data_IF_630101020393
#
_entry.id   IF_630101020393
#
_cell.length_a   1.000
_cell.length_b   1.000
_cell.length_c   1.000
_cell.angle_alpha   90.00
_cell.angle_beta   90.00
_cell.angle_gamma   90.00
#
_symmetry.space_group_name_H-M   'P 1'
#
loop_
_entity.id
_entity.type
_entity.pdbx_description
1 polymer ?
#
# COMPACT_ATOMS: atom_id res chain seq x y z
N UNK A 1 -16.06 8.27 -48.91
CA UNK A 1 -17.34 7.31 -48.63
C UNK A 1 -16.90 6.15 -48.05
N UNK A 2 -15.71 5.26 -48.97
CA UNK A 2 -16.02 4.26 -48.52
C UNK A 2 -14.48 3.92 -47.25
N UNK A 3 -14.24 5.19 -46.76
CA UNK A 3 -12.89 5.20 -45.67
C UNK A 3 -13.80 5.74 -44.57
N UNK A 4 -14.98 6.42 -44.88
CA UNK A 4 -15.53 6.96 -43.92
C UNK A 4 -16.56 5.50 -43.12
N UNK A 5 -17.01 4.74 -44.44
CA UNK A 5 -17.68 3.51 -43.43
C UNK A 5 -16.69 2.72 -43.13
N UNK A 6 -15.59 2.50 -43.79
CA UNK A 6 -14.85 1.63 -42.92
C UNK A 6 -14.74 1.82 -41.41
N UNK A 7 -14.04 3.02 -41.48
CA UNK A 7 -13.81 3.97 -40.17
C UNK A 7 -15.33 3.27 -38.76
N UNK A 8 -16.53 3.62 -39.85
CA UNK A 8 -17.60 3.73 -38.65
C UNK A 8 -17.81 1.51 -38.49
N UNK A 9 -17.43 1.06 -39.44
CA UNK A 9 -18.02 -0.46 -39.15
C UNK A 9 -16.93 -0.88 -38.33
N UNK A 10 -15.24 -0.19 -37.98
CA UNK A 10 -14.38 -0.52 -37.19
C UNK A 10 -14.77 -0.50 -35.91
N UNK A 11 -15.40 1.02 -35.75
CA UNK A 11 -15.70 1.92 -34.59
C UNK A 11 -16.60 0.62 -34.07
N UNK A 12 -17.87 1.02 -34.61
CA UNK A 12 -18.96 -0.44 -34.29
C UNK A 12 -18.82 -1.54 -33.90
N UNK A 13 -17.18 -2.52 -34.88
CA UNK A 13 -17.14 -3.77 -34.47
C UNK A 13 -16.44 -3.51 -33.20
N UNK A 14 -15.67 -2.55 -33.14
CA UNK A 14 -14.92 -2.32 -31.46
C UNK A 14 -16.04 -2.61 -30.25
N UNK A 15 -17.28 -1.69 -30.47
CA UNK A 15 -17.91 -1.78 -29.04
C UNK A 15 -18.93 -3.31 -29.07
N UNK A 16 -19.41 -4.05 -30.50
CA UNK A 16 -19.74 -5.40 -30.35
C UNK A 16 -18.78 -6.39 -29.55
N UNK A 17 -17.90 -6.30 -30.14
CA UNK A 17 -16.49 -7.21 -29.34
C UNK A 17 -16.29 -6.98 -27.70
N UNK A 18 -16.10 -5.81 -27.07
CA UNK A 18 -16.34 -5.32 -25.92
C UNK A 18 -17.91 -5.63 -24.98
N UNK A 19 -19.34 -5.71 -26.09
CA UNK A 19 -20.19 -5.99 -25.70
C UNK A 19 -19.94 -7.79 -25.16
N UNK A 20 -19.60 -8.79 -26.39
CA UNK A 20 -19.09 -9.78 -26.47
C UNK A 20 -17.97 -10.34 -24.91
N UNK A 21 -17.45 -9.38 -24.61
CA UNK A 21 -16.45 -9.69 -24.06
C UNK A 21 -16.93 -9.31 -22.68
N UNK A 22 -17.98 -8.59 -22.47
CA UNK A 22 -18.99 -7.98 -21.14
C UNK A 22 -19.66 -8.99 -20.49
N UNK A 23 -20.42 -9.47 -21.59
CA UNK A 23 -21.15 -10.96 -21.46
C UNK A 23 -20.51 -12.22 -21.19
N UNK A 24 -19.23 -12.51 -21.53
CA UNK A 24 -18.64 -13.53 -21.11
C UNK A 24 -17.60 -13.31 -19.69
N UNK A 25 -17.44 -12.32 -19.29
CA UNK A 25 -17.73 -11.71 -18.04
C UNK A 25 -18.36 -11.97 -17.21
N UNK A 26 -19.84 -11.53 -17.37
CA UNK A 26 -20.88 -11.68 -16.67
C UNK A 26 -21.57 -13.31 -16.59
N UNK A 27 -21.06 -13.72 -17.47
CA UNK A 27 -21.60 -15.57 -17.68
C UNK A 27 -20.59 -16.30 -17.07
N UNK A 28 -19.25 -15.75 -16.86
CA UNK A 28 -18.08 -16.78 -16.88
C UNK A 28 -17.49 -16.11 -15.76
N UNK A 29 -16.41 -15.34 -14.88
CA UNK A 29 -16.02 -15.37 -13.96
C UNK A 29 -16.60 -14.86 -12.96
N UNK A 30 -17.90 -13.76 -12.95
CA UNK A 30 -18.55 -12.73 -12.32
C UNK A 30 -19.10 -13.65 -11.47
N UNK A 31 -20.48 -14.20 -12.15
CA UNK A 31 -21.25 -15.62 -10.35
C UNK A 31 -20.10 -16.20 -9.65
N UNK A 32 -18.69 -16.91 -10.28
CA UNK A 32 -17.70 -17.27 -9.22
C UNK A 32 -17.50 -16.57 -8.14
N UNK A 33 -16.89 -15.39 -8.52
CA UNK A 33 -16.73 -14.23 -7.80
C UNK A 33 -17.53 -13.91 -6.63
N UNK A 34 -18.77 -13.98 -6.98
CA UNK A 34 -19.91 -13.26 -5.90
C UNK A 34 -20.16 -14.18 -4.94
N UNK A 35 -19.94 -15.79 -5.27
CA UNK A 35 -20.02 -16.98 -4.29
C UNK A 35 -18.96 -16.87 -3.31
N UNK A 36 -17.56 -16.33 -3.94
CA UNK A 36 -16.48 -16.40 -3.50
C UNK A 36 -16.23 -15.62 -2.39
N UNK A 37 -16.86 -14.13 -2.73
CA UNK A 37 -16.96 -13.15 -1.89
C UNK A 37 -17.58 -13.11 -0.47
N UNK A 38 -18.63 -14.12 -0.92
CA UNK A 38 -20.10 -14.75 -0.24
C UNK A 38 -19.44 -15.26 1.10
N UNK A 39 -18.38 -16.26 0.61
CA UNK A 39 -17.98 -17.38 1.36
C UNK A 39 -16.92 -17.06 2.28
N UNK A 40 -16.01 -15.94 1.40
CA UNK A 40 -14.85 -15.58 2.40
C UNK A 40 -15.44 -14.45 3.17
N UNK A 41 -16.42 -13.50 3.24
CA UNK A 41 -16.91 -12.51 3.83
C UNK A 41 -17.54 -13.74 5.03
N UNK A 42 -18.38 -14.90 5.02
CA UNK A 42 -18.58 -15.17 6.21
C UNK A 42 -18.30 -15.85 7.03
N UNK A 43 -16.44 -16.45 6.26
CA UNK A 43 -15.76 -16.92 6.87
C UNK A 43 -14.79 -16.05 7.69
N UNK A 44 -14.74 -14.42 7.25
CA UNK A 44 -14.43 -13.16 8.17
C UNK A 44 -15.33 -13.02 9.56
N UNK A 45 -16.55 -12.99 9.42
CA UNK A 45 -17.54 -12.58 10.49
C UNK A 45 -17.63 -14.26 10.87
N UNK A 46 -16.87 -15.06 10.76
CA UNK A 46 -16.91 -16.52 11.38
C UNK A 46 -15.80 -16.22 12.23
N UNK A 47 -14.37 -15.93 12.25
CA UNK A 47 -13.15 -15.91 12.20
C UNK A 47 -13.29 -14.67 13.47
N UNK A 48 -13.80 -13.53 13.19
CA UNK A 48 -14.03 -12.48 14.23
C UNK A 48 -12.76 -11.20 14.14
N UNK A 49 -13.16 -10.03 14.04
CA UNK A 49 -12.37 -9.04 14.11
C UNK A 49 -11.46 -9.06 15.22
N UNK A 50 -12.06 -9.15 16.18
CA UNK A 50 -10.68 -9.65 17.08
C UNK A 50 -9.54 -10.31 16.86
N UNK A 51 -9.94 -11.75 16.68
CA UNK A 51 -8.31 -12.25 15.88
C UNK A 51 -7.71 -11.77 14.71
N UNK A 52 -8.23 -11.17 13.93
CA UNK A 52 -7.74 -9.97 12.51
C UNK A 52 -6.55 -9.38 13.51
N UNK A 53 -7.44 -8.45 14.41
CA UNK A 53 -6.30 -7.57 15.14
C UNK A 53 -5.51 -8.19 15.72
N UNK A 54 -5.38 -9.24 17.07
CA UNK A 54 -4.32 -10.55 17.47
C UNK A 54 -2.99 -10.31 16.46
N UNK A 55 -3.84 -10.67 15.09
CA UNK A 55 -2.81 -11.00 13.96
C UNK A 55 -1.53 -9.90 13.42
N UNK A 56 -2.52 -9.06 13.43
CA UNK A 56 -1.76 -7.53 13.27
C UNK A 56 -0.79 -7.41 14.25
N UNK A 57 -1.22 -7.30 15.60
CA UNK A 57 -0.54 -6.57 16.43
C UNK A 57 0.98 -7.57 16.88
N UNK A 58 0.96 -9.23 16.63
CA UNK A 58 1.69 -10.27 16.95
C UNK A 58 2.66 -9.72 15.43
N UNK A 59 2.01 -9.62 14.31
CA UNK A 59 3.00 -8.93 13.06
C UNK A 59 4.07 -8.14 12.90
N UNK A 60 4.01 -7.14 14.23
CA UNK A 60 4.92 -6.16 13.96
C UNK A 60 6.06 -6.71 14.48
N UNK A 61 6.29 -7.79 15.26
CA UNK A 61 7.63 -8.75 16.11
C UNK A 61 8.33 -8.86 15.19
N UNK A 62 8.18 -9.43 13.65
CA UNK A 62 8.79 -9.97 13.25
C UNK A 62 8.38 -9.50 11.39
N UNK A 63 9.69 -9.56 10.80
CA UNK A 63 9.98 -8.88 9.52
C UNK A 63 9.05 -10.05 8.14
N UNK A 64 9.06 -11.43 8.69
CA UNK A 64 8.50 -11.93 8.22
C UNK A 64 7.05 -12.52 8.35
N UNK A 65 6.29 -12.19 9.38
CA UNK A 65 5.32 -11.77 9.65
C UNK A 65 4.51 -10.45 9.18
N UNK A 66 5.19 -9.44 8.72
CA UNK A 66 5.40 -8.10 8.67
C UNK A 66 4.73 -8.07 7.12
N UNK A 67 5.37 -8.42 6.64
CA UNK A 67 5.86 -8.30 5.17
C UNK A 67 5.33 -9.68 3.70
N UNK A 68 5.45 -10.61 4.59
CA UNK A 68 4.90 -11.70 3.79
C UNK A 68 3.58 -12.17 4.46
N UNK A 69 3.32 -12.63 5.41
CA UNK A 69 2.17 -13.30 5.88
C UNK A 69 0.50 -12.26 6.38
N UNK A 70 1.52 -11.03 7.11
CA UNK A 70 0.15 -10.10 6.96
C UNK A 70 -0.42 -9.63 5.61
N UNK A 71 0.32 -9.58 4.84
CA UNK A 71 0.19 -8.15 3.79
C UNK A 71 -0.88 -9.98 2.85
N UNK A 72 -0.16 -11.19 3.08
CA UNK A 72 -1.11 -11.93 2.18
C UNK A 72 -2.28 -12.02 2.97
N UNK A 73 -2.54 -12.29 4.36
CA UNK A 73 -4.01 -12.75 5.19
C UNK A 73 -4.67 -11.48 4.88
N UNK A 74 -4.16 -9.79 4.89
CA UNK A 74 -5.02 -8.78 4.78
C UNK A 74 -5.50 -8.71 3.14
N UNK A 75 -4.98 -9.04 2.25
CA UNK A 75 -5.07 -9.20 1.52
C UNK A 75 -6.33 -10.03 0.61
N UNK A 76 -5.81 -11.52 1.20
CA UNK A 76 -6.82 -12.38 1.06
C UNK A 76 -8.32 -12.52 1.69
N UNK A 77 -8.52 -11.76 2.96
CA UNK A 77 -9.83 -11.63 3.84
C UNK A 77 -10.53 -10.51 3.74
N UNK A 78 -9.37 -9.09 3.45
CA UNK A 78 -10.28 -8.06 3.74
C UNK A 78 -9.99 -7.70 2.70
N UNK A 79 -9.61 -7.88 1.14
CA UNK A 79 -9.79 -7.58 -0.19
C UNK A 79 -9.15 -5.69 -0.11
N UNK A 80 -8.70 -5.52 -1.19
CA UNK A 80 -8.43 -3.96 -2.09
C UNK A 80 -10.20 -3.70 -1.53
N UNK A 81 -10.04 -2.06 -1.32
CA UNK A 81 -9.13 -1.37 -0.68
C UNK A 81 -8.80 -1.61 1.07
N UNK A 82 -9.81 -2.35 1.70
CA UNK A 82 -9.98 -2.94 3.07
C UNK A 82 -8.22 -3.59 3.77
N UNK A 83 -7.59 -4.36 3.05
CA UNK A 83 -6.82 -4.55 2.97
C UNK A 83 -5.68 -3.39 3.98
N UNK A 84 -5.62 -1.99 3.69
CA UNK A 84 -5.08 -1.45 4.10
C UNK A 84 -5.16 -1.39 5.56
N UNK A 85 -6.57 -1.39 5.85
CA UNK A 85 -6.55 -1.09 7.25
C UNK A 85 -5.71 -1.41 8.55
N UNK A 86 -5.39 -2.99 7.75
CA UNK A 86 -4.53 -3.73 8.73
C UNK A 86 -2.98 -2.72 9.27
N UNK A 87 -2.91 -1.96 8.16
CA UNK A 87 -1.67 -1.42 8.63
C UNK A 87 -1.92 -0.50 10.21
N UNK A 88 -2.98 0.06 10.83
CA UNK A 88 -3.39 0.73 11.93
C UNK A 88 -2.56 0.21 12.73
N UNK A 89 -2.44 -0.73 13.28
CA UNK A 89 -1.54 -1.91 14.28
C UNK A 89 -0.18 -1.82 13.77
N UNK A 90 0.15 -1.10 12.77
CA UNK A 90 1.95 -1.07 12.97
C UNK A 90 2.24 -0.22 13.87
N UNK A 91 3.63 -0.11 14.17
CA UNK A 91 4.38 1.26 14.60
C UNK A 91 4.45 2.17 13.16
N UNK A 92 4.39 3.24 13.12
CA UNK A 92 4.22 4.37 12.71
C UNK A 92 5.77 4.13 11.20
N UNK A 93 6.76 4.24 11.90
CA UNK A 93 8.03 3.53 10.78
C UNK A 93 8.15 2.45 9.85
N UNK A 94 6.81 1.34 10.03
CA UNK A 94 6.90 0.09 9.62
C UNK A 94 5.38 0.26 8.40
N UNK A 95 4.47 1.09 8.72
CA UNK A 95 3.52 1.75 7.89
C UNK A 95 3.78 2.01 6.61
N UNK A 96 4.31 2.55 6.18
CA UNK A 96 4.87 2.57 4.56
C UNK A 96 5.38 1.21 3.94
N UNK A 97 6.17 0.29 4.42
CA UNK A 97 6.27 -0.69 3.82
C UNK A 97 5.62 -1.63 4.07
N UNK A 98 4.16 -2.13 5.03
CA UNK A 98 3.19 -3.08 4.84
C UNK A 98 2.29 -2.28 3.63
N UNK A 99 2.50 -1.04 3.29
CA UNK A 99 1.31 -0.36 2.36
C UNK A 99 1.59 -0.75 1.26
N UNK A 100 3.22 -1.02 1.45
CA UNK A 100 3.97 -1.25 -0.02
C UNK A 100 3.48 -2.89 -0.69
N UNK A 101 3.98 -3.53 0.46
CA UNK A 101 3.75 -5.14 0.13
C UNK A 101 2.44 -5.63 0.16
N UNK A 102 1.24 -5.17 0.73
CA UNK A 102 -0.12 -5.04 0.42
C UNK A 102 -0.88 -4.91 -0.81
N UNK A 103 -0.21 -3.63 -1.57
CA UNK A 103 -0.97 -2.98 -2.76
C UNK A 103 0.21 -3.64 -3.60
N UNK A 104 0.97 -4.35 -3.89
CA UNK A 104 2.10 -4.82 -4.64
C UNK A 104 1.24 -6.25 -4.45
N UNK A 105 0.94 -6.40 -3.58
CA UNK A 105 0.54 -7.82 -3.49
C UNK A 105 -1.24 -8.59 -4.12
N UNK A 106 -1.75 -7.07 -4.39
CA UNK A 106 -3.80 -7.49 -4.80
C UNK A 106 -3.22 -8.14 -6.22
N UNK A 107 -2.40 -7.89 -7.02
CA UNK A 107 -2.97 -8.37 -8.61
C UNK A 107 -2.04 -10.19 -8.58
N UNK A 108 -1.14 -10.01 -8.09
CA UNK A 108 -0.23 -11.60 -7.89
C UNK A 108 -1.35 -12.64 -7.45
N UNK A 109 -1.67 -12.42 -6.53
CA UNK A 109 -2.76 -13.41 -5.62
C UNK A 109 -4.23 -13.73 -6.78
N UNK A 110 -4.70 -12.80 -7.88
CA UNK A 110 -5.73 -13.30 -8.34
C UNK A 110 -6.07 -14.13 -9.42
N UNK A 111 -4.83 -14.86 -10.26
CA UNK A 111 -4.73 -16.21 -11.01
C UNK A 111 -5.58 -17.19 -9.64
N UNK A 112 -5.16 -17.00 -8.81
CA UNK A 112 -6.11 -18.39 -7.16
C UNK A 112 -6.95 -17.84 -6.77
N UNK A 113 -7.22 -16.57 -6.32
CA UNK A 113 -8.11 -15.84 -5.76
C UNK A 113 -8.34 -14.74 -5.86
N UNK A 114 -9.57 -14.75 -7.31
CA UNK A 114 -9.62 -13.61 -7.75
C UNK A 114 -10.67 -12.68 -6.85
N UNK A 115 -11.32 -12.91 -5.92
CA UNK A 115 -11.87 -12.48 -5.13
C UNK A 115 -11.06 -11.26 -3.98
N UNK A 116 -10.11 -11.14 -4.04
CA UNK A 116 -9.05 -10.16 -3.55
C UNK A 116 -8.95 -8.74 -3.90
N UNK A 117 -8.87 -8.77 -5.20
CA UNK A 117 -9.23 -7.43 -5.78
C UNK A 117 -10.34 -7.84 -7.34
N UNK A 118 -11.78 -7.88 -6.45
CA UNK A 118 -12.71 -7.74 -8.03
C UNK A 118 -12.70 -6.90 -8.88
N UNK A 119 -12.44 -5.51 -8.67
CA UNK A 119 -12.35 -4.38 -9.03
C UNK A 119 -11.31 -4.45 -10.27
N UNK A 120 -10.40 -5.15 -10.00
CA UNK A 120 -9.01 -4.77 -11.09
C UNK A 120 -8.86 -6.39 -11.53
N UNK A 121 -9.86 -7.21 -11.79
CA UNK A 121 -9.66 -8.51 -12.26
C UNK A 121 -9.01 -8.80 -13.69
N UNK A 122 -9.07 -7.68 -14.25
CA UNK A 122 -8.82 -7.39 -16.03
C UNK A 122 -7.22 -7.06 -15.86
N UNK A 123 -6.43 -7.08 -14.68
CA UNK A 123 -5.38 -7.05 -14.86
C UNK A 123 -4.94 -8.93 -15.41
N UNK A 124 -5.33 -9.48 -14.48
CA UNK A 124 -5.22 -10.80 -14.39
C UNK A 124 -6.05 -11.23 -15.79
N UNK A 125 -6.89 -11.47 -16.05
CA UNK A 125 -7.79 -11.55 -17.36
C UNK A 125 -7.39 -11.35 -18.55
N UNK A 126 -6.37 -9.99 -18.53
CA UNK A 126 -6.00 -9.80 -19.96
C UNK A 126 -4.91 -10.53 -20.18
N UNK A 127 -4.22 -10.44 -19.14
CA UNK A 127 -2.62 -11.78 -19.31
C UNK A 127 -3.23 -13.16 -19.79
N UNK A 128 -4.13 -13.96 -18.85
CA UNK A 128 -4.74 -14.91 -19.10
C UNK A 128 -4.88 -15.23 -20.74
N UNK A 129 -5.79 -13.89 -21.06
CA UNK A 129 -6.36 -14.35 -22.44
C UNK A 129 -5.15 -14.64 -23.69
N UNK A 130 -4.32 -13.82 -23.16
CA UNK A 130 -2.91 -14.13 -24.10
C UNK A 130 -2.47 -15.23 -24.33
N UNK A 131 -2.30 -15.77 -22.54
CA UNK A 131 -1.77 -17.59 -22.69
C UNK A 131 -2.61 -18.29 -23.03
N UNK A 132 -4.08 -18.12 -22.75
CA UNK A 132 -4.81 -18.77 -23.43
C UNK A 132 -4.88 -18.68 -25.42
N UNK A 133 -5.17 -18.29 -25.61
CA UNK A 133 -4.27 -18.16 -27.38
C UNK A 133 -3.45 -18.36 -27.37
N UNK A 134 -2.24 -18.80 -26.99
CA UNK A 134 -1.24 -19.17 -27.02
C UNK A 134 -1.13 -21.00 -26.81
N UNK A 135 -2.07 -21.26 -26.35
CA UNK A 135 -2.71 -22.75 -25.75
C UNK A 135 -1.85 -23.10 -24.22
N UNK A 136 -1.48 -22.02 -23.79
CA UNK A 136 -0.65 -22.94 -22.67
C UNK A 136 -1.57 -22.75 -21.87
N UNK A 137 -0.94 -23.39 -20.39
CA UNK A 137 -1.59 -23.41 -19.51
C UNK A 137 -1.96 -22.35 -18.12
N UNK A 138 -3.34 -22.06 -17.65
CA UNK A 138 -3.65 -20.96 -16.98
C UNK A 138 -3.34 -21.19 -15.45
N UNK A 139 -3.11 -22.40 -14.81
CA UNK A 139 -2.69 -22.83 -13.28
C UNK A 139 -1.44 -22.98 -13.47
N UNK A 140 -0.41 -23.07 -14.34
CA UNK A 140 1.27 -23.23 -13.97
C UNK A 140 1.36 -21.29 -13.58
N UNK A 141 0.73 -20.99 -14.77
CA UNK A 141 0.76 -19.14 -14.84
C UNK A 141 0.73 -19.04 -13.68
N UNK A 142 -0.52 -18.98 -12.89
CA UNK A 142 -1.71 -18.67 -11.66
C UNK A 142 -0.69 -18.96 -10.15
N UNK A 143 0.01 -19.86 -10.49
CA UNK A 143 0.97 -20.73 -9.50
C UNK A 143 2.09 -19.54 -9.23
N UNK A 144 2.98 -19.43 -10.59
CA UNK A 144 3.96 -18.94 -10.58
C UNK A 144 3.83 -17.40 -10.41
N UNK A 145 2.64 -16.52 -10.72
CA UNK A 145 2.68 -15.29 -10.36
C UNK A 145 2.15 -15.38 -8.52
N UNK A 146 1.55 -16.13 -8.29
CA UNK A 146 1.40 -16.47 -6.85
C UNK A 146 2.88 -16.54 -5.94
N UNK A 147 3.78 -17.22 -6.26
CA UNK A 147 4.61 -17.44 -5.34
C UNK A 147 5.48 -16.04 -5.40
N UNK A 148 5.98 -15.60 -7.05
CA UNK A 148 7.00 -14.43 -7.36
C UNK A 148 5.88 -13.20 -6.44
N UNK A 149 4.71 -13.34 -6.32
CA UNK A 149 4.49 -12.42 -5.51
C UNK A 149 4.83 -11.92 -4.57
N UNK A 150 4.01 -13.20 -3.94
CA UNK A 150 4.90 -13.42 -2.11
C UNK A 150 6.41 -13.11 -2.43
N UNK A 151 7.33 -13.67 -3.40
CA UNK A 151 8.56 -13.00 -2.95
C UNK A 151 9.15 -11.58 -3.19
N UNK A 152 8.18 -11.30 -4.25
CA UNK A 152 8.63 -9.59 -4.25
C UNK A 152 8.45 -9.17 -2.99
N UNK A 153 6.85 -9.10 -2.73
CA UNK A 153 6.23 -8.50 -1.70
C UNK A 153 7.25 -8.41 -0.12
N UNK A 154 7.58 -9.54 -0.20
CA UNK A 154 8.52 -9.56 0.71
C UNK A 154 9.97 -8.89 0.67
N UNK A 155 10.68 -9.02 -0.74
CA UNK A 155 11.40 -7.89 -0.82
C UNK A 155 11.48 -6.67 -0.52
N UNK A 156 10.04 -5.92 -1.08
CA UNK A 156 9.83 -4.73 -1.38
C UNK A 156 9.16 -4.15 0.00
N UNK A 157 8.62 -4.62 0.92
CA UNK A 157 8.35 -4.69 2.60
C UNK A 157 10.41 -3.89 3.18
N UNK A 158 10.58 -5.01 2.89
CA UNK A 158 12.24 -4.86 3.56
C UNK A 158 13.06 -4.12 3.24
N UNK A 159 12.85 -3.62 1.67
CA UNK A 159 13.56 -2.44 1.01
C UNK A 159 13.07 -1.05 1.05
N UNK A 160 11.41 -1.29 1.29
CA UNK A 160 10.52 0.30 1.23
C UNK A 160 10.42 0.61 3.21
N UNK A 161 10.64 -0.82 4.10
CA UNK A 161 11.44 -0.36 5.72
C UNK A 161 12.66 0.36 5.72
N UNK A 162 13.77 -0.02 4.75
CA UNK A 162 15.01 0.69 4.94
C UNK A 162 15.06 1.99 4.63
N UNK A 163 14.02 1.94 3.49
CA UNK A 163 14.21 3.67 2.87
C UNK A 163 13.48 4.41 3.59
N UNK A 164 12.23 3.97 4.27
CA UNK A 164 11.69 4.69 5.21
C UNK A 164 13.01 5.14 6.30
N UNK A 165 13.20 4.25 7.23
CA UNK A 165 13.99 4.72 8.20
C UNK A 165 15.22 5.65 7.89
N UNK A 166 15.71 5.69 6.82
CA UNK A 166 16.97 6.67 6.73
C UNK A 166 16.42 7.79 6.04
N UNK A 167 15.16 7.90 5.31
CA UNK A 167 13.82 9.22 5.22
C UNK A 167 14.05 9.82 6.89
N UNK A 168 13.33 8.83 7.66
CA UNK A 168 12.84 9.60 9.04
C UNK A 168 14.43 10.19 9.91
N UNK A 169 15.38 9.11 9.70
CA UNK A 169 16.63 10.13 10.16
C UNK A 169 17.11 11.29 9.82
N UNK A 170 16.93 11.30 8.20
CA UNK A 170 17.59 12.75 7.73
C UNK A 170 16.17 13.68 8.08
N UNK A 171 15.05 13.50 8.40
CA UNK A 171 14.26 14.41 9.08
C UNK A 171 14.27 14.55 10.46
N UNK A 172 14.72 13.98 11.17
CA UNK A 172 14.92 13.97 12.71
C UNK A 172 16.08 14.88 12.26
N UNK A 173 17.39 15.24 11.74
CA UNK A 173 18.31 15.87 11.79
C UNK A 173 18.07 17.16 11.02
N UNK A 174 17.19 17.28 10.10
CA UNK A 174 16.56 18.43 9.27
C UNK A 174 15.54 19.90 10.47
N UNK A 175 14.87 18.43 11.18
CA UNK A 175 14.00 19.58 12.21
C UNK A 175 15.04 19.80 13.64
N UNK A 176 15.92 18.70 13.54
CA UNK A 176 16.94 19.53 15.12
C UNK A 176 17.51 20.35 14.63
N UNK A 177 18.27 20.60 13.18
CA UNK A 177 19.13 21.78 13.19
C UNK A 177 17.99 23.24 13.52
N UNK A 178 16.60 22.87 12.63
CA UNK A 178 15.76 24.10 12.77
C UNK A 178 15.42 24.68 13.84
N UNK A 179 15.28 23.91 14.83
CA UNK A 179 15.39 24.54 16.53
C UNK A 179 16.63 24.89 16.82
N UNK A 180 17.53 24.44 16.92
CA UNK A 180 18.96 24.56 17.58
C UNK A 180 19.48 26.19 16.39
N UNK A 181 18.71 26.67 15.32
CA UNK A 181 19.04 28.32 14.53
C UNK A 181 17.99 28.82 15.30
N UNK A 182 16.62 28.36 15.31
CA UNK A 182 15.84 29.17 16.08
C UNK A 182 15.87 29.40 17.37
N UNK A 183 16.41 28.59 18.52
CA UNK A 183 16.84 29.18 19.49
C UNK A 183 18.42 29.77 19.84
N UNK A 184 19.17 29.47 18.79
CA UNK A 184 19.93 30.70 18.68
C UNK A 184 19.67 32.03 18.53
N UNK A 185 18.85 31.97 17.55
CA UNK A 185 18.20 33.16 17.02
C UNK A 185 17.39 33.63 18.14
N UNK A 186 16.84 33.10 19.11
CA UNK A 186 15.47 33.98 19.75
C UNK A 186 17.07 34.20 21.30
N UNK A 187 18.01 33.67 21.28
CA UNK A 187 19.02 34.04 22.49
C UNK A 187 19.80 35.32 22.22
N UNK A 188 19.82 35.15 20.63
CA UNK A 188 20.61 36.71 20.10
C UNK A 188 19.62 38.12 20.14
N UNK A 189 18.21 38.05 20.24
CA UNK A 189 18.06 38.45 20.00
C UNK A 189 17.73 39.55 22.00
N UNK A 190 17.99 38.85 23.02
CA UNK A 190 17.84 39.40 24.16
C UNK A 190 19.39 40.06 24.28
N UNK A 191 20.27 40.85 24.19
CA UNK A 191 21.47 41.57 24.43
C UNK A 191 20.82 42.04 25.51
N UNK A 192 21.66 42.34 26.72
CA UNK A 192 20.97 42.84 28.19
C UNK A 192 22.29 44.51 28.09
N UNK A 193 21.05 45.73 28.13
CA UNK A 193 21.40 46.78 27.86
C UNK A 193 22.17 47.34 28.99
N UNK A 194 23.86 46.96 28.52
CA UNK A 194 24.35 47.81 29.33
C UNK A 194 24.74 49.18 30.42
N UNK A 195 23.94 49.92 31.06
CA UNK A 195 23.96 50.76 31.56
C UNK A 195 25.56 51.61 32.20
N UNK A 196 25.83 52.11 31.22
CA UNK A 196 27.39 52.61 31.11
C UNK A 196 27.46 53.65 32.73
N UNK A 197 28.41 53.52 33.44
CA UNK A 197 28.30 54.39 34.59
C UNK A 197 28.74 55.78 34.62
N UNK A 198 28.85 56.04 35.99
CA UNK A 198 29.14 57.53 36.41
C UNK A 198 29.01 57.65 37.77
N UNK A 199 30.64 57.23 38.75
CA UNK A 199 30.82 57.65 40.13
C UNK A 199 30.95 59.09 40.44
N UNK A 200 30.00 59.65 41.39
CA UNK A 200 30.97 60.39 42.48
C UNK A 200 30.44 60.98 43.32
N UNK A 201 31.31 60.86 44.66
CA UNK A 201 31.15 61.67 45.83
C UNK A 201 30.38 61.53 46.77
N UNK A 202 30.68 61.58 48.24
CA UNK A 202 30.31 61.51 49.75
C UNK A 202 30.39 60.33 50.30
N UNK A 203 30.79 59.63 51.84
CA UNK A 203 31.51 60.78 52.44
C UNK A 203 30.45 60.22 53.91
N UNK A 204 30.97 59.86 54.78
CA UNK A 204 30.76 59.73 56.46
C UNK A 204 31.33 58.90 57.18
N UNK A 205 31.38 59.36 58.51
CA UNK A 205 32.16 58.52 59.47
C UNK A 205 31.64 57.56 60.06
N UNK A 206 32.74 56.25 60.49
CA UNK A 206 32.43 56.25 62.09
C UNK A 206 33.12 55.18 62.27
#
# INVERSE_FOLDING_TARGET
MEIAARIAEGFIGMFQKGGTTFVGLVTGIIPLLIVLMTAVNALVRLIGPERIDKVAMISSRNVFLRYLILPFLAVFFLTNPMAYTMGRFLPEKQKPAFYDAAVSFVHPILGLFPHANPGEIFVWAGIAAGITKLGLGLGDLAIRYFLVGLLVIFIRGLVTERITAIMWARRSVSEGQGQSEESTSAAGAASPVETGGAALAGGEEA
#
